data_IF_298646693202
#
_entry.id   IF_298646693202
#
_cell.length_a   1.000
_cell.length_b   1.000
_cell.length_c   1.000
_cell.angle_alpha   90.00
_cell.angle_beta   90.00
_cell.angle_gamma   90.00
#
_symmetry.space_group_name_H-M   'P 1'
#
loop_
_entity.id
_entity.type
_entity.pdbx_description
1 polymer ?
#
# COMPACT_ATOMS: atom_id res chain seq x y z
N UNK A 1 4.55 6.56 44.08
CA UNK A 1 3.50 6.94 43.12
C UNK A 1 3.69 5.92 41.69
N UNK A 2 3.01 4.92 41.49
CA UNK A 2 2.87 3.94 40.51
C UNK A 2 1.90 4.65 39.36
N UNK A 3 2.82 5.54 38.66
CA UNK A 3 1.93 5.42 37.40
C UNK A 3 2.93 5.73 35.98
N UNK A 4 2.80 5.12 35.10
CA UNK A 4 3.72 4.59 33.99
C UNK A 4 2.98 5.22 32.52
N UNK A 5 3.98 5.99 31.97
CA UNK A 5 3.11 6.05 30.47
C UNK A 5 3.48 5.06 29.41
N UNK A 6 2.17 4.77 28.82
CA UNK A 6 2.07 4.09 27.57
C UNK A 6 1.98 4.36 26.16
N UNK A 7 2.44 3.74 25.26
CA UNK A 7 1.92 3.98 24.13
C UNK A 7 1.18 3.04 23.70
N UNK A 8 -0.22 3.26 23.14
CA UNK A 8 -1.14 2.38 22.78
C UNK A 8 -1.57 2.37 21.04
N UNK A 9 -1.72 1.34 20.53
CA UNK A 9 -2.48 1.81 19.13
C UNK A 9 -3.80 2.12 18.74
N UNK A 10 -3.45 2.94 18.16
CA UNK A 10 -5.44 3.38 17.76
C UNK A 10 -5.70 3.20 16.49
N UNK A 11 -6.65 2.31 15.93
CA UNK A 11 -7.25 1.78 14.41
C UNK A 11 -7.60 2.93 14.10
N UNK A 12 -7.48 3.23 12.69
CA UNK A 12 -7.77 4.10 11.78
C UNK A 12 -9.18 3.44 10.98
N UNK A 13 -9.99 3.92 11.22
CA UNK A 13 -10.85 3.20 9.94
C UNK A 13 -11.48 4.58 9.20
N UNK A 14 -11.74 4.28 7.87
CA UNK A 14 -12.49 5.78 7.34
C UNK A 14 -13.79 4.92 6.57
N UNK A 15 -14.32 5.96 6.36
CA UNK A 15 -15.90 5.42 6.23
C UNK A 15 -16.31 5.19 4.83
N UNK A 16 -16.16 4.92 3.15
CA UNK A 16 -16.01 5.15 2.06
C UNK A 16 -17.19 6.42 1.56
N UNK A 17 -17.07 6.93 1.53
CA UNK A 17 -17.33 8.09 0.91
C UNK A 17 -17.02 8.34 -0.71
N UNK A 18 -17.82 8.64 -1.59
CA UNK A 18 -17.73 9.01 -3.29
C UNK A 18 -16.45 9.83 -3.25
N UNK A 19 -15.96 10.66 -2.94
CA UNK A 19 -14.73 11.29 -3.05
C UNK A 19 -13.49 10.66 -2.44
N UNK A 20 -13.77 9.69 -1.19
CA UNK A 20 -12.71 8.58 -0.67
C UNK A 20 -12.35 7.52 -1.86
N UNK A 21 -13.67 7.04 -2.27
CA UNK A 21 -13.53 6.12 -3.05
C UNK A 21 -12.82 6.23 -4.92
N UNK A 22 -12.82 7.74 -5.11
CA UNK A 22 -12.37 8.31 -6.53
C UNK A 22 -11.00 8.49 -6.13
N UNK A 23 -10.83 8.99 -5.24
CA UNK A 23 -8.96 9.54 -4.62
C UNK A 23 -8.34 7.59 -4.55
N UNK A 24 -8.92 6.47 -3.97
CA UNK A 24 -8.56 4.96 -4.28
C UNK A 24 -7.93 4.97 -5.13
N UNK A 25 -9.68 4.69 -6.61
CA UNK A 25 -9.06 4.33 -7.42
C UNK A 25 -8.27 5.41 -8.82
N UNK A 26 -8.17 6.07 -8.25
CA UNK A 26 -7.32 7.12 -9.31
C UNK A 26 -5.92 7.10 -8.49
N UNK A 27 -5.91 6.56 -7.48
CA UNK A 27 -4.53 5.97 -6.85
C UNK A 27 -4.03 5.04 -7.69
N UNK A 28 -4.46 3.91 -7.43
CA UNK A 28 -4.48 2.34 -7.91
C UNK A 28 -4.41 2.92 -9.55
N UNK A 29 -4.96 3.50 -10.47
CA UNK A 29 -5.01 3.68 -12.05
C UNK A 29 -3.37 4.51 -11.88
N UNK A 30 -3.18 5.28 -10.91
CA UNK A 30 -1.96 6.19 -11.27
C UNK A 30 -0.43 5.20 -10.96
N UNK A 31 -0.98 3.65 -10.17
CA UNK A 31 0.35 3.12 -9.61
C UNK A 31 0.28 2.16 -10.95
N UNK A 32 -0.78 1.62 -11.99
CA UNK A 32 -1.29 0.90 -12.37
C UNK A 32 -0.01 1.65 -13.78
N UNK A 33 -0.29 2.57 -14.34
CA UNK A 33 0.39 3.60 -15.17
C UNK A 33 1.71 3.76 -15.09
N UNK A 34 2.23 3.93 -13.94
CA UNK A 34 3.73 4.40 -13.64
C UNK A 34 4.28 2.65 -13.81
N UNK A 35 3.84 1.33 -13.53
CA UNK A 35 4.23 0.24 -13.72
C UNK A 35 4.36 0.14 -15.21
N UNK A 36 3.42 0.26 -15.85
CA UNK A 36 2.92 -0.14 -17.31
C UNK A 36 4.43 0.67 -18.01
N UNK A 37 4.53 2.04 -17.41
CA UNK A 37 5.58 2.84 -18.02
C UNK A 37 7.13 2.49 -17.68
N UNK A 38 7.45 1.67 -16.47
CA UNK A 38 8.42 0.91 -16.01
C UNK A 38 8.40 -0.27 -17.40
N UNK A 39 7.74 -1.13 -17.10
CA UNK A 39 7.45 -2.35 -18.29
C UNK A 39 8.53 -1.81 -19.79
N UNK A 40 7.45 -0.94 -20.17
CA UNK A 40 7.80 -0.33 -21.36
C UNK A 40 9.98 -0.12 -21.06
N UNK A 41 9.67 1.01 -20.73
CA UNK A 41 11.63 1.19 -20.34
C UNK A 41 12.45 0.46 -20.02
N UNK A 42 11.73 -0.89 -19.39
CA UNK A 42 12.36 -2.05 -18.92
C UNK A 42 13.17 -2.66 -20.71
N UNK A 43 11.89 -2.96 -21.32
CA UNK A 43 11.75 -3.70 -22.38
C UNK A 43 12.43 -2.93 -23.67
N UNK A 44 12.72 -1.54 -23.68
CA UNK A 44 13.69 -0.77 -24.72
C UNK A 44 15.07 -1.14 -23.78
N UNK A 45 15.64 -0.51 -23.24
CA UNK A 45 16.58 -1.17 -22.33
C UNK A 45 17.22 -2.39 -22.62
N UNK A 46 16.67 -3.79 -22.31
CA UNK A 46 16.73 -5.04 -22.56
C UNK A 46 16.92 -4.85 -23.94
N UNK A 47 16.35 -4.61 -25.47
CA UNK A 47 16.10 -4.64 -26.65
C UNK A 47 17.54 -4.08 -26.82
N UNK A 48 18.31 -2.66 -26.49
CA UNK A 48 18.85 -1.87 -26.71
C UNK A 48 20.43 -2.45 -26.09
N UNK A 49 20.31 -3.65 -24.63
CA UNK A 49 21.39 -3.93 -24.11
C UNK A 49 21.87 -5.07 -24.93
N UNK A 50 20.91 -6.17 -25.60
CA UNK A 50 20.69 -7.51 -25.96
C UNK A 50 21.52 -6.92 -27.25
N UNK A 51 21.14 -6.13 -28.44
CA UNK A 51 21.71 -6.07 -29.63
C UNK A 51 23.30 -5.46 -29.16
N UNK A 52 23.67 -5.00 -27.93
CA UNK A 52 25.21 -4.50 -28.33
C UNK A 52 25.84 -5.78 -27.15
N UNK A 53 24.91 -6.13 -27.00
CA UNK A 53 25.96 -7.32 -26.34
C UNK A 53 25.94 -8.66 -27.13
N UNK A 54 25.35 -8.96 -28.48
CA UNK A 54 25.09 -9.96 -29.03
C UNK A 54 26.48 -9.94 -29.53
N UNK A 55 26.82 -8.61 -30.28
CA UNK A 55 27.57 -8.29 -30.87
C UNK A 55 29.13 -8.81 -29.98
N UNK A 56 29.16 -9.29 -29.05
CA UNK A 56 30.79 -9.08 -28.07
C UNK A 56 31.00 -10.29 -27.56
N UNK A 57 29.93 -11.00 -26.61
CA UNK A 57 29.98 -12.09 -25.71
C UNK A 57 28.63 -12.95 -25.53
N UNK A 58 28.60 -14.34 -26.02
CA UNK A 58 26.99 -14.74 -25.68
C UNK A 58 27.39 -15.25 -24.34
N UNK A 59 28.29 -15.19 -23.14
CA UNK A 59 27.69 -15.47 -21.85
C UNK A 59 27.10 -14.45 -21.13
N UNK A 60 27.45 -13.29 -21.56
CA UNK A 60 26.98 -11.78 -20.93
C UNK A 60 25.39 -11.90 -21.51
N UNK A 61 25.40 -12.19 -22.32
CA UNK A 61 23.92 -11.99 -22.75
C UNK A 61 22.51 -13.07 -22.28
N UNK A 62 23.59 -14.42 -21.94
CA UNK A 62 22.56 -15.50 -21.21
C UNK A 62 21.98 -14.83 -19.99
N UNK A 63 23.06 -14.01 -19.31
CA UNK A 63 23.04 -13.80 -17.85
C UNK A 63 22.33 -12.15 -18.13
N UNK A 64 21.94 -11.39 -18.83
CA UNK A 64 21.40 -10.62 -18.99
C UNK A 64 20.38 -10.82 -19.06
N UNK A 65 19.72 -11.87 -20.22
CA UNK A 65 17.92 -12.38 -20.49
C UNK A 65 17.64 -12.59 -19.15
N UNK A 66 18.22 -13.39 -18.07
CA UNK A 66 17.78 -14.07 -16.74
C UNK A 66 17.66 -12.82 -15.96
N UNK A 67 18.79 -11.79 -16.16
CA UNK A 67 18.35 -10.53 -15.27
C UNK A 67 16.69 -9.59 -15.89
N UNK A 68 16.85 -9.15 -17.03
CA UNK A 68 15.85 -8.35 -17.64
C UNK A 68 14.49 -9.56 -17.32
N UNK A 69 14.45 -10.59 -17.69
CA UNK A 69 13.04 -11.53 -17.68
C UNK A 69 12.57 -11.87 -15.66
N UNK A 70 13.59 -11.54 -14.55
CA UNK A 70 13.45 -11.76 -13.24
C UNK A 70 12.99 -10.11 -13.21
N UNK A 71 13.34 -9.32 -13.84
CA UNK A 71 12.81 -8.01 -13.60
C UNK A 71 11.53 -7.78 -14.24
N UNK A 72 11.55 -8.41 -15.19
CA UNK A 72 9.65 -8.25 -15.84
C UNK A 72 9.04 -9.67 -15.23
N UNK A 73 9.22 -10.37 -14.57
CA UNK A 73 8.07 -11.30 -13.91
C UNK A 73 7.92 -10.31 -12.72
N UNK A 74 8.96 -9.47 -11.79
CA UNK A 74 8.41 -8.39 -10.77
C UNK A 74 7.72 -7.49 -11.16
N UNK A 75 7.58 -6.97 -11.62
CA UNK A 75 7.10 -5.97 -12.43
C UNK A 75 5.03 -6.64 -12.91
N UNK A 76 5.32 -7.81 -13.75
CA UNK A 76 4.25 -8.53 -13.81
C UNK A 76 3.50 -8.65 -12.27
N UNK A 77 4.33 -9.19 -11.67
CA UNK A 77 3.30 -9.45 -10.31
C UNK A 77 3.01 -8.24 -9.84
N UNK A 78 3.80 -7.08 -9.53
CA UNK A 78 3.66 -6.11 -9.06
C UNK A 78 1.78 -5.22 -9.69
N UNK A 79 1.73 -5.10 -11.18
CA UNK A 79 0.78 -5.11 -12.22
C UNK A 79 -0.62 -6.25 -11.77
N UNK A 80 -0.32 -7.34 -11.65
CA UNK A 80 -1.91 -8.30 -10.84
C UNK A 80 -2.17 -7.49 -9.46
N UNK A 81 -1.13 -7.74 -8.98
CA UNK A 81 -1.72 -7.02 -7.43
C UNK A 81 -2.22 -5.59 -7.31
N UNK A 82 -1.85 -4.41 -8.60
CA UNK A 82 -2.55 -3.03 -8.26
C UNK A 82 -3.15 -3.45 -8.82
N UNK A 83 -3.82 -4.54 -10.07
CA UNK A 83 -4.97 -4.32 -10.71
C UNK A 83 -5.74 -5.41 -9.85
N UNK A 84 -5.62 -5.99 -8.76
CA UNK A 84 -6.58 -6.68 -7.56
C UNK A 84 -7.57 -5.60 -6.58
N UNK A 85 -6.00 -4.58 -6.86
CA UNK A 85 -6.13 -3.86 -5.64
C UNK A 85 -6.82 -2.65 -5.97
N UNK A 86 -7.51 -2.14 -6.94
CA UNK A 86 -8.33 -1.64 -8.04
C UNK A 86 -9.70 -2.02 -8.31
N UNK A 87 -9.63 -3.29 -8.18
CA UNK A 87 -10.91 -3.77 -8.71
C UNK A 87 -11.53 -4.42 -7.03
N UNK A 88 -10.77 -4.63 -5.88
CA UNK A 88 -11.33 -4.54 -4.45
C UNK A 88 -11.92 -2.65 -4.33
N UNK A 89 -11.08 -2.08 -4.86
CA UNK A 89 -11.66 -0.26 -4.49
C UNK A 89 -13.00 0.00 -5.58
N UNK A 90 -13.20 -0.77 -6.88
CA UNK A 90 -14.39 -0.29 -7.64
C UNK A 90 -15.33 -1.02 -6.61
N UNK A 91 -15.33 -2.35 -5.92
CA UNK A 91 -16.06 -3.08 -5.59
C UNK A 91 -16.66 -2.36 -3.80
N UNK A 92 -16.09 -1.50 -3.33
CA UNK A 92 -15.93 -0.64 -2.13
C UNK A 92 -17.72 0.00 -2.24
N UNK A 93 -18.37 -0.36 -1.37
CA UNK A 93 -19.85 -0.14 -1.20
C UNK A 93 -19.55 1.46 -0.12
N UNK A 94 -20.38 2.58 -1.04
CA UNK A 94 -20.58 3.58 -0.07
C UNK A 94 -21.16 3.14 1.38
N UNK A 95 -20.71 4.12 2.42
CA UNK A 95 -21.20 3.95 3.92
C UNK A 95 -20.43 2.93 4.50
N UNK A 96 -19.41 1.61 3.92
CA UNK A 96 -18.56 1.16 4.32
C UNK A 96 -17.45 1.40 5.37
N UNK A 97 -16.75 1.03 6.38
CA UNK A 97 -15.74 1.29 7.12
C UNK A 97 -14.77 0.45 6.52
N UNK A 98 -14.14 1.32 5.54
CA UNK A 98 -12.33 0.33 5.87
C UNK A 98 -11.23 0.50 6.70
N UNK A 99 -10.42 -0.50 6.83
CA UNK A 99 -9.20 0.36 7.32
C UNK A 99 -8.27 0.92 6.90
N UNK A 100 -7.71 2.48 7.15
CA UNK A 100 -6.87 2.95 6.89
C UNK A 100 -5.59 2.87 7.51
N UNK A 101 -4.95 2.65 8.77
CA UNK A 101 -4.23 2.10 9.24
C UNK A 101 -4.38 2.10 11.18
N UNK A 102 -3.32 2.88 11.45
CA UNK A 102 -2.70 2.67 12.78
C UNK A 102 -2.26 4.18 13.28
N UNK A 103 -2.81 4.52 14.16
CA UNK A 103 -1.75 5.77 15.15
C UNK A 103 -1.38 5.30 16.40
N UNK A 104 -0.30 6.35 17.01
CA UNK A 104 -0.20 6.34 18.44
C UNK A 104 -0.88 6.79 19.01
N UNK A 105 -1.84 6.80 20.45
CA UNK A 105 -1.42 7.20 21.39
C UNK A 105 -0.81 7.21 22.79
N UNK A 106 -0.50 8.28 23.49
CA UNK A 106 0.06 8.29 24.45
C UNK A 106 -0.67 8.64 25.91
N UNK A 107 -0.93 7.44 26.42
CA UNK A 107 -1.65 7.34 27.70
C UNK A 107 -0.92 7.16 29.38
N UNK A 108 -1.13 7.95 30.12
CA UNK A 108 -0.81 7.66 31.42
C UNK A 108 -1.62 6.73 32.30
N UNK A 109 -0.99 5.55 32.60
CA UNK A 109 -1.71 4.58 33.48
C UNK A 109 -1.34 4.47 34.66
N UNK A 110 -2.25 3.85 35.46
CA UNK A 110 -2.24 4.12 37.26
C UNK A 110 -2.17 2.48 37.33
N UNK A 111 -1.41 2.12 38.79
CA UNK A 111 -2.43 0.47 39.40
C UNK A 111 -4.12 0.52 40.05
N UNK A 112 -4.57 -0.36 39.11
CA UNK A 112 -5.91 -0.45 39.07
C UNK A 112 -6.32 0.08 37.76
N UNK A 113 -5.90 0.83 37.17
CA UNK A 113 -6.28 0.99 35.74
C UNK A 113 -6.65 -0.47 34.81
N UNK A 114 -7.59 -0.21 33.89
CA UNK A 114 -8.04 -1.17 32.64
C UNK A 114 -7.62 -1.33 31.48
N UNK A 115 -6.30 -1.83 31.26
CA UNK A 115 -5.38 -1.44 29.62
C UNK A 115 -6.15 -2.10 28.81
N UNK A 116 -7.39 -2.98 29.05
CA UNK A 116 -8.36 -3.22 27.28
C UNK A 116 -8.97 -2.41 26.80
N UNK A 117 -9.22 -2.05 28.03
CA UNK A 117 -9.86 -0.63 27.62
C UNK A 117 -9.26 0.07 26.80
N UNK A 118 -8.05 0.45 26.91
CA UNK A 118 -6.85 1.21 26.06
C UNK A 118 -7.11 0.91 25.37
N UNK A 119 -6.16 -0.12 24.81
CA UNK A 119 -6.12 -0.74 23.34
C UNK A 119 -7.13 -1.33 22.67
N UNK A 120 -8.47 -0.83 22.70
CA UNK A 120 -9.39 -1.18 22.12
C UNK A 120 -9.91 0.38 20.85
N UNK A 121 -8.72 1.62 21.40
CA UNK A 121 -9.53 2.72 20.76
C UNK A 121 -9.43 2.63 19.42
N UNK A 122 -10.41 3.11 18.47
CA UNK A 122 -10.79 3.02 17.50
C UNK A 122 -11.20 4.91 16.80
N UNK A 123 -10.65 4.92 15.67
CA UNK A 123 -10.86 6.45 15.00
C UNK A 123 -12.24 6.34 13.88
N UNK A 124 -13.33 6.50 13.36
CA UNK A 124 -13.79 6.74 12.03
C UNK A 124 -13.68 7.98 11.55
N UNK A 125 -13.12 7.73 10.56
CA UNK A 125 -12.60 9.07 9.59
C UNK A 125 -14.30 9.04 7.98
N UNK A 126 -14.70 10.50 8.06
CA UNK A 126 -15.05 10.83 6.75
C UNK A 126 -14.70 11.65 5.80
N UNK A 127 -13.83 11.83 5.18
CA UNK A 127 -13.24 12.88 4.54
C UNK A 127 -12.24 13.51 4.69
N UNK A 128 -11.42 12.37 6.05
CA UNK A 128 -10.32 13.24 6.70
C UNK A 128 -10.74 13.83 8.14
N UNK A 129 -12.26 13.61 8.26
CA UNK A 129 -12.65 14.39 9.73
C UNK A 129 -13.08 13.26 10.37
N UNK A 130 -12.79 13.61 11.87
CA UNK A 130 -13.07 12.55 12.95
C UNK A 130 -14.63 13.12 13.01
N UNK A 131 -15.23 11.70 12.63
CA UNK A 131 -16.79 11.26 13.17
C UNK A 131 -17.34 10.50 14.12
N UNK A 132 -16.41 9.64 14.20
CA UNK A 132 -16.39 8.87 15.67
C UNK A 132 -15.45 8.16 16.43
N UNK A 133 -15.31 8.43 18.07
CA UNK A 133 -14.04 7.68 18.55
C UNK A 133 -15.02 6.26 19.19
N UNK A 134 -14.56 4.85 19.13
CA UNK A 134 -14.43 4.01 19.75
C UNK A 134 -13.78 3.46 20.58
N UNK A 135 -14.40 3.18 21.72
CA UNK A 135 -13.24 2.62 23.13
C UNK A 135 -13.67 0.97 23.46
#
# INVERSE_FOLDING_TARGET
MDQITLRVPVAVKAKVTQALKDRILKGADQALSDIDREMQNLEFQAKRMMTEQAKIDAQGLISLRAKVEEQKQRLAAAKAKAQHDREEAEQLTIGSEIRQGTLEQTVVVKVGDDLEKLMGTEILLEDGKIVSIRQ
#
